data_IF_605959311053
#
_entry.id   IF_605959311053
#
_cell.length_a   1.000
_cell.length_b   1.000
_cell.length_c   1.000
_cell.angle_alpha   90.00
_cell.angle_beta   90.00
_cell.angle_gamma   90.00
#
_symmetry.space_group_name_H-M   'P 1'
#
loop_
_entity.id
_entity.type
_entity.pdbx_description
1 polymer ?
#
# COMPACT_ATOMS: atom_id res chain seq x y z
N UNK A 1 31.90 -5.85 -7.08
CA UNK A 1 30.62 -5.19 -5.98
C UNK A 1 29.58 -4.08 -6.63
N UNK A 2 28.37 -4.94 -7.13
CA UNK A 2 26.97 -3.61 -7.53
C UNK A 2 25.75 -4.34 -6.61
N UNK A 3 26.24 -3.60 -5.65
CA UNK A 3 24.66 -4.07 -4.79
C UNK A 3 23.23 -2.99 -5.24
N UNK A 4 23.05 -3.85 -5.83
CA UNK A 4 21.50 -3.75 -6.35
C UNK A 4 20.46 -3.86 -5.57
N UNK A 5 20.39 -2.33 -4.54
CA UNK A 5 19.73 -1.79 -3.84
C UNK A 5 18.18 -1.61 -4.73
N UNK A 6 17.30 -2.38 -5.17
CA UNK A 6 16.17 -2.75 -6.13
C UNK A 6 15.74 -1.85 -4.64
N UNK A 7 15.01 -0.43 -4.53
CA UNK A 7 14.45 0.42 -4.39
C UNK A 7 13.36 -0.29 -4.24
N UNK A 8 12.58 -1.38 -3.50
CA UNK A 8 11.19 -1.61 -3.72
C UNK A 8 10.45 -0.64 -3.63
N UNK A 9 9.41 -0.49 -4.28
CA UNK A 9 8.73 0.75 -4.74
C UNK A 9 7.68 0.64 -3.66
N UNK A 10 7.57 0.38 -2.42
CA UNK A 10 6.66 0.02 -1.21
C UNK A 10 6.69 1.31 -0.32
N UNK A 11 4.81 1.57 0.11
CA UNK A 11 4.64 2.08 0.92
C UNK A 11 3.54 1.83 1.98
N UNK A 12 3.72 1.75 3.14
CA UNK A 12 2.70 1.53 4.08
C UNK A 12 2.13 2.20 5.17
N UNK A 13 0.74 2.59 5.01
CA UNK A 13 -0.17 3.36 5.10
C UNK A 13 -1.54 2.48 6.30
N UNK A 14 -1.97 3.01 7.37
CA UNK A 14 -3.16 2.38 8.42
C UNK A 14 -4.30 3.25 7.07
N UNK A 15 -5.22 2.15 7.06
CA UNK A 15 -6.40 2.41 6.45
C UNK A 15 -7.64 1.08 7.10
N UNK A 16 -8.94 1.73 7.65
CA UNK A 16 -10.07 1.13 7.33
C UNK A 16 -10.78 0.48 6.40
N UNK A 17 -10.45 -0.84 7.05
CA UNK A 17 -11.72 -1.39 5.94
C UNK A 17 -13.27 -1.33 5.70
N UNK A 18 -13.59 -0.43 4.42
CA UNK A 18 -15.08 0.07 4.46
C UNK A 18 -15.99 -1.22 3.77
N UNK A 19 -17.70 -0.74 3.86
CA UNK A 19 -18.09 -1.66 2.84
C UNK A 19 -17.92 -2.36 2.11
N UNK A 20 -18.02 -3.42 2.04
CA UNK A 20 -17.96 -4.79 1.09
C UNK A 20 -16.47 -4.76 1.08
N UNK A 21 -15.96 -5.17 2.23
CA UNK A 21 -14.58 -5.69 2.46
C UNK A 21 -13.31 -4.96 1.58
N UNK A 22 -13.20 -3.58 1.33
CA UNK A 22 -12.68 -2.79 0.57
C UNK A 22 -11.98 -1.84 0.95
N UNK A 23 -10.53 -1.62 0.62
CA UNK A 23 -9.34 -0.32 1.07
C UNK A 23 -9.09 0.38 0.21
N UNK A 24 -9.17 1.65 0.54
CA UNK A 24 -8.63 2.71 -0.57
C UNK A 24 -7.12 3.15 -0.13
N UNK A 25 -6.45 3.00 -1.60
CA UNK A 25 -5.38 3.62 -1.42
C UNK A 25 -5.14 5.31 -1.56
N UNK A 26 -4.74 5.62 -0.67
CA UNK A 26 -5.54 7.14 -0.95
C UNK A 26 -4.39 7.96 -1.68
N UNK A 27 -4.81 9.21 -2.37
CA UNK A 27 -3.85 10.16 -3.79
C UNK A 27 -2.54 10.10 -3.18
N UNK A 28 -2.02 10.74 -2.05
CA UNK A 28 -0.42 10.51 -1.93
C UNK A 28 0.11 9.38 -2.06
N UNK A 29 -0.08 8.53 -1.81
CA UNK A 29 0.28 6.64 -1.79
C UNK A 29 0.23 6.74 -3.90
N UNK A 30 -0.96 6.73 -4.31
CA UNK A 30 -1.03 6.42 -6.22
C UNK A 30 0.22 7.37 -6.70
N UNK A 31 -0.17 8.77 -6.07
CA UNK A 31 1.33 9.67 -6.85
C UNK A 31 2.54 8.82 -6.29
N UNK A 32 2.75 8.48 -5.45
CA UNK A 32 4.07 8.54 -5.30
C UNK A 32 4.28 7.03 -5.35
N UNK A 33 3.57 6.07 -5.66
CA UNK A 33 3.97 4.69 -6.59
C UNK A 33 3.49 4.83 -7.64
N UNK A 34 3.25 6.19 -8.59
CA UNK A 34 2.71 5.80 -9.76
C UNK A 34 1.69 4.87 -10.10
N UNK A 35 0.75 4.62 -9.19
CA UNK A 35 -0.24 3.30 -9.33
C UNK A 35 -1.23 3.84 -10.93
N UNK A 36 -2.00 3.59 -11.60
CA UNK A 36 -2.58 3.07 -12.61
C UNK A 36 -4.12 2.10 -12.23
N UNK A 37 -5.13 2.73 -12.60
CA UNK A 37 -6.25 1.17 -12.67
C UNK A 37 -5.97 0.74 -13.53
N UNK A 38 -5.94 -0.52 -13.08
CA UNK A 38 -5.85 -2.18 -13.37
C UNK A 38 -4.18 -2.64 -12.91
N UNK A 39 -3.75 -1.89 -12.53
CA UNK A 39 -2.64 -2.52 -11.65
C UNK A 39 -2.60 -3.90 -10.89
N UNK A 40 -2.14 -4.53 -10.61
CA UNK A 40 -1.78 -5.91 -9.88
C UNK A 40 -0.59 -5.21 -8.99
N UNK A 41 -1.27 -5.31 -7.84
CA UNK A 41 -0.97 -4.95 -6.13
C UNK A 41 -0.46 -6.39 -5.66
N UNK A 42 0.71 -6.30 -4.92
CA UNK A 42 1.12 -7.02 -4.33
C UNK A 42 0.55 -6.69 -2.59
N UNK A 43 -0.44 -7.41 -1.88
CA UNK A 43 -0.64 -6.83 -0.41
C UNK A 43 -0.16 -7.58 0.60
N UNK A 44 0.28 -6.66 1.60
CA UNK A 44 0.92 -7.77 2.88
C UNK A 44 -0.77 -6.73 4.00
N UNK A 45 -1.18 -7.70 4.77
CA UNK A 45 -1.92 -7.31 5.54
C UNK A 45 -1.42 -7.31 6.95
N UNK A 46 -2.03 -6.37 7.57
CA UNK A 46 -1.29 -6.39 8.74
C UNK A 46 -2.58 -5.44 10.25
N UNK A 47 -3.39 -6.21 10.99
CA UNK A 47 -4.12 -5.77 11.23
C UNK A 47 -3.36 -4.71 12.83
N UNK A 48 -3.67 -3.37 12.79
CA UNK A 48 -3.20 -2.52 13.56
C UNK A 48 -3.53 -2.86 15.13
N UNK A 49 -3.19 -3.25 16.61
CA UNK A 49 -3.43 -3.28 17.35
C UNK A 49 -3.94 -1.99 18.62
N UNK A 50 -3.63 -0.83 17.90
CA UNK A 50 -4.04 0.34 18.56
C UNK A 50 -5.68 0.39 18.46
N UNK A 51 -5.76 -0.19 20.08
CA UNK A 51 -7.46 0.02 20.62
C UNK A 51 -7.60 1.12 21.13
N UNK A 52 -9.40 1.53 20.03
CA UNK A 52 -10.17 2.80 20.74
C UNK A 52 -9.82 2.69 22.19
#
# INVERSE_FOLDING_TARGET
>A
MVIGLEKENEETFLAKIATGWRITIYEPVRESLGLEIGDLLRVTIRKDEAKR
#
